data_IF_664637702868
#
_entry.id   IF_664637702868
#
_cell.length_a   1.000
_cell.length_b   1.000
_cell.length_c   1.000
_cell.angle_alpha   90.00
_cell.angle_beta   90.00
_cell.angle_gamma   90.00
#
_symmetry.space_group_name_H-M   'P 1'
#
loop_
_entity.id
_entity.type
_entity.pdbx_description
1 polymer ?
#
# COMPACT_ATOMS: atom_id res chain seq x y z
N UNK A 1 7.29 5.96 9.54
CA UNK A 1 6.33 6.28 8.97
C UNK A 1 4.82 5.68 9.25
N UNK A 2 4.96 4.34 8.03
CA UNK A 2 3.79 4.00 8.07
C UNK A 2 3.27 3.44 9.84
N UNK A 3 4.73 2.57 10.35
CA UNK A 3 4.49 2.20 11.94
C UNK A 3 3.48 3.37 12.85
N UNK A 4 3.88 4.45 12.62
CA UNK A 4 3.34 5.52 13.38
C UNK A 4 1.97 5.55 13.41
N UNK A 5 1.70 5.93 12.01
CA UNK A 5 0.37 6.16 11.44
C UNK A 5 -0.67 4.51 11.83
N UNK A 6 -0.18 4.06 11.92
CA UNK A 6 -1.02 2.11 11.87
C UNK A 6 -1.00 2.60 13.49
N UNK A 7 -0.23 3.08 14.59
CA UNK A 7 -0.29 2.75 16.10
C UNK A 7 -1.06 4.36 16.31
N UNK A 8 -1.41 5.04 15.46
CA UNK A 8 -1.91 6.13 15.65
C UNK A 8 -4.02 6.11 15.52
N UNK A 9 -3.88 5.18 14.73
CA UNK A 9 -4.81 5.18 14.04
C UNK A 9 -5.20 3.22 13.94
N UNK A 10 -5.50 3.23 14.89
CA UNK A 10 -6.07 1.03 15.10
C UNK A 10 -7.11 0.75 14.33
N UNK A 11 -8.08 1.94 13.67
CA UNK A 11 -8.54 1.45 12.44
C UNK A 11 -8.15 0.70 11.57
N UNK A 12 -7.20 1.15 11.00
CA UNK A 12 -6.14 0.80 9.98
C UNK A 12 -6.17 -0.31 9.95
N UNK A 13 -5.46 -0.94 11.19
CA UNK A 13 -5.13 -2.49 11.56
C UNK A 13 -6.67 -3.70 11.61
N UNK A 14 -7.48 -3.19 11.84
CA UNK A 14 -8.47 -3.47 12.16
C UNK A 14 -9.29 -3.88 10.52
N UNK A 15 -9.21 -2.92 9.72
CA UNK A 15 -9.86 -3.01 8.41
C UNK A 15 -9.64 -2.91 6.72
N UNK A 16 -7.99 -3.30 7.51
CA UNK A 16 -7.03 -3.43 5.50
C UNK A 16 -5.65 -4.29 6.58
N UNK A 17 -5.99 -5.09 5.45
CA UNK A 17 -4.65 -6.10 5.77
C UNK A 17 -3.21 -5.69 5.01
N UNK A 18 -2.39 -5.67 5.89
CA UNK A 18 -1.18 -5.44 5.22
C UNK A 18 -0.21 -6.19 4.66
N UNK A 19 0.19 -6.26 3.64
CA UNK A 19 0.97 -7.04 3.05
C UNK A 19 2.49 -6.23 2.89
N UNK A 20 3.28 -6.32 2.92
CA UNK A 20 4.55 -6.27 2.42
C UNK A 20 5.45 -6.78 1.84
N UNK A 21 5.64 -6.96 0.78
CA UNK A 21 6.04 -7.40 -0.42
C UNK A 21 7.79 -6.74 -0.27
N UNK A 22 8.36 -7.89 -0.68
CA UNK A 22 9.71 -7.43 -0.82
C UNK A 22 10.20 -7.26 -2.49
N UNK A 23 10.30 -6.92 -3.28
CA UNK A 23 9.89 -6.02 -4.77
C UNK A 23 11.56 -7.39 -5.34
N UNK A 24 12.38 -6.81 -4.58
CA UNK A 24 13.59 -7.06 -5.11
C UNK A 24 13.74 -8.80 -5.27
N UNK A 25 12.90 -9.40 -4.03
CA UNK A 25 12.97 -10.76 -3.91
C UNK A 25 11.62 -11.30 -5.29
N UNK A 26 10.88 -10.42 -5.31
CA UNK A 26 9.91 -10.78 -6.53
C UNK A 26 9.84 -10.74 -7.76
N UNK A 27 11.00 -9.74 -8.04
CA UNK A 27 11.08 -8.76 -9.08
C UNK A 27 10.65 -9.58 -10.95
N UNK A 28 10.85 -10.68 -10.55
CA UNK A 28 10.03 -11.93 -11.65
C UNK A 28 9.25 -12.97 -11.45
N UNK A 29 8.17 -12.12 -10.51
CA UNK A 29 7.18 -13.09 -10.21
C UNK A 29 5.77 -12.65 -11.17
N UNK A 30 4.72 -13.01 -11.61
CA UNK A 30 3.76 -12.73 -12.42
C UNK A 30 3.12 -11.15 -11.40
N UNK A 31 2.93 -11.48 -10.23
CA UNK A 31 2.86 -10.20 -9.40
C UNK A 31 3.07 -8.48 -9.57
N UNK A 32 4.62 -8.88 -10.25
CA UNK A 32 5.45 -7.64 -10.55
C UNK A 32 4.95 -7.65 -11.69
N UNK A 33 5.24 -8.25 -12.84
CA UNK A 33 5.00 -8.07 -14.39
C UNK A 33 3.61 -7.63 -14.49
N UNK A 34 2.44 -7.94 -14.32
CA UNK A 34 1.60 -8.01 -14.39
C UNK A 34 0.61 -6.60 -13.92
N UNK A 35 1.32 -6.43 -13.02
CA UNK A 35 0.61 -4.53 -12.65
C UNK A 35 1.93 -3.27 -12.71
N UNK A 36 2.66 -3.91 -13.80
CA UNK A 36 3.92 -2.37 -13.40
C UNK A 36 4.31 -1.83 -12.77
N UNK A 37 4.13 -2.81 -11.57
CA UNK A 37 5.11 -2.26 -10.64
C UNK A 37 6.37 -1.52 -10.50
N UNK A 38 7.28 -0.57 -10.53
CA UNK A 38 8.52 0.43 -10.81
C UNK A 38 8.90 -0.02 -9.27
N UNK A 39 10.33 -0.75 -9.94
CA UNK A 39 10.93 -1.05 -8.59
C UNK A 39 11.15 0.28 -7.17
N UNK A 40 10.72 1.09 -7.05
CA UNK A 40 10.43 2.17 -6.03
C UNK A 40 9.27 1.80 -5.08
N UNK A 41 9.18 1.94 -3.95
CA UNK A 41 8.49 2.05 -2.80
C UNK A 41 7.19 2.10 -3.22
N UNK A 42 6.41 0.91 -3.75
CA UNK A 42 4.93 1.15 -4.19
C UNK A 42 4.18 0.55 -3.10
N UNK A 43 2.66 1.84 -2.87
CA UNK A 43 1.89 1.58 -2.20
C UNK A 43 0.42 1.13 -2.74
N UNK A 44 0.34 -0.02 -3.04
CA UNK A 44 -1.60 -0.09 -3.37
C UNK A 44 -2.61 -0.48 -2.80
N UNK A 45 -3.81 0.31 -2.66
CA UNK A 45 -4.82 -0.91 -1.99
C UNK A 45 -5.33 -0.98 -2.74
N UNK A 46 -6.09 -2.56 -2.33
CA UNK A 46 -7.33 -2.97 -2.74
C UNK A 46 -8.18 -3.25 -2.39
N UNK A 47 -9.38 -3.31 -2.71
CA UNK A 47 -11.25 -3.50 -2.23
C UNK A 47 -11.91 -4.15 -3.10
N UNK A 48 -12.62 -4.80 -2.60
CA UNK A 48 -13.51 -5.86 -3.62
C UNK A 48 -12.61 -6.11 -4.61
N UNK A 49 -11.91 -6.30 -4.58
CA UNK A 49 -10.48 -6.94 -5.79
C UNK A 49 -10.44 -6.57 -6.54
N UNK A 50 -10.34 -4.98 -6.44
CA UNK A 50 -10.13 -3.84 -7.42
C UNK A 50 -9.14 -3.01 -6.69
N UNK A 51 -8.14 -2.31 -7.79
CA UNK A 51 -7.33 -0.62 -7.03
C UNK A 51 -7.88 -0.20 -6.68
N UNK A 52 -8.07 1.16 -5.76
CA UNK A 52 -9.04 1.95 -5.15
C UNK A 52 -7.71 3.25 -5.27
N UNK A 53 -6.46 2.99 -4.93
CA UNK A 53 -5.55 4.11 -5.15
C UNK A 53 -4.26 3.03 -4.87
N UNK A 54 -3.17 4.28 -5.33
CA UNK A 54 -1.64 4.13 -5.86
C UNK A 54 -0.82 4.87 -5.19
N UNK A 55 0.34 4.87 -4.72
CA UNK A 55 0.95 5.70 -4.23
C UNK A 55 3.06 5.32 -5.09
N UNK A 56 3.27 6.04 -5.94
CA UNK A 56 4.87 5.34 -6.52
C UNK A 56 5.95 6.05 -5.55
N UNK A 57 6.98 5.60 -5.03
CA UNK A 57 7.77 6.32 -4.02
C UNK A 57 7.53 7.61 -3.63
N UNK A 58 6.50 7.31 -2.99
CA UNK A 58 5.58 8.66 -2.14
C UNK A 58 5.90 8.50 -0.79
N UNK A 59 6.49 9.49 -0.30
CA UNK A 59 6.90 9.27 1.31
C UNK A 59 6.05 10.71 1.93
N UNK A 60 5.30 11.23 1.64
CA UNK A 60 4.39 12.35 2.07
C UNK A 60 3.20 11.34 3.24
N UNK A 61 3.57 11.62 4.52
CA UNK A 61 2.57 11.79 5.38
C UNK A 61 1.16 11.92 4.89
N UNK A 62 0.43 13.12 4.52
CA UNK A 62 -0.76 13.15 4.20
C UNK A 62 -1.05 12.60 2.86
N UNK A 63 -0.64 12.26 1.79
CA UNK A 63 -0.81 11.11 0.98
C UNK A 63 -1.21 10.17 0.94
N UNK A 64 -0.34 9.40 2.09
CA UNK A 64 -0.15 8.13 2.52
C UNK A 64 -1.29 7.47 3.52
N UNK A 65 -1.69 8.55 4.64
CA UNK A 65 -2.95 8.65 5.33
C UNK A 65 -4.44 8.98 4.37
N UNK A 66 -4.09 9.35 3.74
CA UNK A 66 -5.50 10.11 2.54
C UNK A 66 -5.69 8.78 2.04
N UNK A 67 -4.64 7.79 1.21
CA UNK A 67 -4.69 6.71 0.43
C UNK A 67 -5.07 5.75 1.54
N UNK A 68 -4.90 5.38 2.96
CA UNK A 68 -5.31 4.46 4.11
C UNK A 68 -6.33 4.93 4.20
N UNK A 69 -6.87 6.40 4.23
CA UNK A 69 -8.30 6.74 4.68
C UNK A 69 -9.70 5.91 3.48
N UNK A 70 -9.06 6.24 2.43
CA UNK A 70 -9.75 5.56 1.27
C UNK A 70 -10.04 4.00 1.18
N UNK A 71 -8.79 3.51 2.13
CA UNK A 71 -9.19 1.61 2.69
C UNK A 71 -9.68 1.21 3.84
N UNK A 72 -10.70 2.29 4.27
CA UNK A 72 -11.25 2.23 5.84
C UNK A 72 -12.76 2.84 5.46
N UNK A 73 -12.78 3.47 4.80
CA UNK A 73 -14.26 4.37 4.15
C UNK A 73 -14.75 3.14 3.59
#
# INVERSE_FOLDING_TARGET
MLKRLRASYPQYDKSITFFLIDWDTFASHAVTTGRQIPRRSTLVIIKGGKEIGRLVAETSEQKIKTLLDSGVE
#
